data_IF_094463851530
#
_entry.id   IF_094463851530
#
_cell.length_a   1.000
_cell.length_b   1.000
_cell.length_c   1.000
_cell.angle_alpha   90.00
_cell.angle_beta   90.00
_cell.angle_gamma   90.00
#
_symmetry.space_group_name_H-M   'P 1'
#
loop_
_entity.id
_entity.type
_entity.pdbx_description
1 polymer ?
#
# COMPACT_ATOMS: atom_id res chain seq x y z
N UNK A 1 -6.72 6.76 24.08
CA UNK A 1 -6.61 6.18 22.20
C UNK A 1 -7.60 4.89 22.62
N UNK A 2 -8.96 4.65 21.97
CA UNK A 2 -9.53 3.96 22.22
C UNK A 2 -8.88 2.66 21.22
N UNK A 3 -8.31 0.96 21.38
CA UNK A 3 -8.45 0.07 20.51
C UNK A 3 -8.11 0.05 19.64
N UNK A 4 -9.43 0.80 18.58
CA UNK A 4 -9.21 0.92 17.21
C UNK A 4 -8.43 1.68 16.43
N UNK A 5 -7.94 3.25 17.68
CA UNK A 5 -7.13 3.60 17.39
C UNK A 5 -5.60 3.81 17.19
N UNK A 6 -5.39 2.79 17.92
CA UNK A 6 -3.63 2.19 18.57
C UNK A 6 -3.25 1.08 17.35
N UNK A 7 -4.55 0.78 15.89
CA UNK A 7 -4.06 -0.33 15.34
C UNK A 7 -3.55 0.57 14.38
N UNK A 8 -4.23 2.01 14.21
CA UNK A 8 -3.41 2.75 12.75
C UNK A 8 -2.24 3.33 13.27
N UNK A 9 -1.78 3.29 14.57
CA UNK A 9 -0.23 3.48 14.78
C UNK A 9 0.44 2.49 14.33
N UNK A 10 0.01 1.22 14.76
CA UNK A 10 1.11 0.05 14.46
C UNK A 10 1.22 -0.20 12.96
N UNK A 11 0.18 0.04 11.86
CA UNK A 11 0.24 0.10 10.53
C UNK A 11 1.18 0.90 10.04
N UNK A 12 0.99 2.35 10.67
CA UNK A 12 1.59 3.04 9.71
C UNK A 12 3.54 2.62 9.41
N UNK A 13 3.90 2.49 10.53
CA UNK A 13 5.74 1.51 10.41
C UNK A 13 5.89 0.49 9.20
N UNK A 14 4.76 -0.40 8.90
CA UNK A 14 4.48 -1.27 8.19
C UNK A 14 3.82 -1.11 6.89
N UNK A 15 2.58 0.29 6.97
CA UNK A 15 2.84 0.63 5.21
C UNK A 15 3.86 1.34 4.73
N UNK A 16 4.54 2.18 5.70
CA UNK A 16 5.70 2.55 5.28
C UNK A 16 6.70 2.09 4.81
N UNK A 17 7.02 0.77 5.36
CA UNK A 17 8.05 0.11 4.90
C UNK A 17 7.45 -0.75 3.70
N UNK A 18 6.54 -0.82 3.44
CA UNK A 18 5.87 -1.49 2.04
C UNK A 18 5.49 -0.53 1.01
N UNK A 19 5.65 0.65 1.30
CA UNK A 19 5.99 1.79 0.52
C UNK A 19 7.19 1.43 0.03
N UNK A 20 7.94 2.00 0.64
CA UNK A 20 9.92 1.65 0.15
C UNK A 20 10.09 0.29 -0.32
N UNK A 21 9.91 -0.58 0.18
CA UNK A 21 10.71 -1.78 -0.47
C UNK A 21 10.18 -1.86 -1.93
N UNK A 22 8.51 -2.35 -1.65
CA UNK A 22 8.39 -2.34 -3.00
C UNK A 22 8.34 -1.35 -4.29
N UNK A 23 8.38 -0.02 -4.36
CA UNK A 23 8.99 0.88 -5.12
C UNK A 23 10.39 0.71 -5.52
N UNK A 24 11.09 0.10 -4.32
CA UNK A 24 12.34 0.16 -4.86
C UNK A 24 13.07 -1.21 -5.63
N UNK A 25 11.87 -2.23 -5.62
CA UNK A 25 11.74 -3.26 -6.31
C UNK A 25 11.51 -2.99 -7.81
N UNK A 26 10.29 -2.15 -7.51
CA UNK A 26 9.58 -1.73 -9.15
C UNK A 26 11.21 -0.72 -9.73
N UNK A 27 11.81 -0.23 -9.23
CA UNK A 27 12.83 0.63 -9.86
C UNK A 27 13.94 -0.07 -10.06
N UNK A 28 14.36 -0.97 -9.18
CA UNK A 28 15.56 -2.42 -9.49
C UNK A 28 15.48 -2.90 -11.00
N UNK A 29 13.84 -3.09 -11.05
CA UNK A 29 13.79 -4.15 -12.38
C UNK A 29 13.34 -2.90 -13.51
N UNK A 30 12.73 -1.72 -13.20
CA UNK A 30 13.14 -0.75 -14.32
C UNK A 30 14.13 -0.04 -14.66
N UNK A 31 14.89 0.12 -13.82
CA UNK A 31 16.51 0.43 -14.22
C UNK A 31 17.34 -0.60 -14.53
N UNK A 32 17.32 -2.00 -14.53
CA UNK A 32 18.23 -2.83 -14.58
C UNK A 32 17.67 -3.64 -16.09
N UNK A 33 17.90 -3.25 -17.09
CA UNK A 33 17.02 -3.91 -18.59
C UNK A 33 17.81 -5.23 -18.53
N UNK A 34 18.95 -5.87 -18.19
CA UNK A 34 19.20 -7.14 -18.12
C UNK A 34 18.30 -8.19 -16.97
N UNK A 35 17.02 -7.33 -16.11
CA UNK A 35 16.11 -7.77 -15.33
C UNK A 35 14.72 -8.04 -16.21
N UNK A 36 14.72 -7.65 -17.25
CA UNK A 36 13.41 -7.24 -17.97
C UNK A 36 13.24 -9.07 -18.34
N UNK A 37 13.49 -9.85 -17.89
CA UNK A 37 12.80 -11.49 -18.37
C UNK A 37 11.36 -11.69 -17.22
N UNK A 38 10.34 -12.55 -18.48
CA UNK A 38 9.01 -12.55 -17.92
C UNK A 38 8.46 -12.79 -16.88
N UNK A 39 9.32 -13.08 -15.81
CA UNK A 39 9.36 -13.41 -14.21
C UNK A 39 9.24 -12.26 -13.42
N UNK A 40 10.76 -11.36 -13.72
CA UNK A 40 10.64 -10.01 -13.22
C UNK A 40 9.77 -9.32 -13.46
N UNK A 41 8.97 -9.12 -14.77
CA UNK A 41 8.62 -7.90 -14.78
C UNK A 41 6.78 -8.15 -14.40
N UNK A 42 6.69 -9.62 -13.94
CA UNK A 42 5.73 -10.62 -13.28
C UNK A 42 6.04 -9.77 -11.57
N UNK A 43 7.05 -9.90 -11.13
CA UNK A 43 7.44 -9.50 -9.87
C UNK A 43 7.34 -7.90 -9.75
N UNK A 44 7.63 -7.14 -10.62
CA UNK A 44 7.47 -5.84 -10.48
C UNK A 44 6.33 -5.07 -10.71
N UNK A 45 5.32 -6.06 -11.56
CA UNK A 45 3.82 -5.48 -11.44
C UNK A 45 3.82 -5.98 -10.03
N UNK A 46 3.53 -6.96 -9.54
CA UNK A 46 2.63 -7.55 -7.94
C UNK A 46 3.40 -6.36 -7.09
N UNK A 47 4.98 -6.42 -6.94
CA UNK A 47 5.68 -5.06 -6.51
C UNK A 47 4.62 -3.86 -6.47
N UNK A 48 4.39 -3.49 -7.50
CA UNK A 48 3.54 -2.26 -7.87
C UNK A 48 2.61 -2.50 -7.10
N UNK A 49 1.90 -3.14 -7.41
CA UNK A 49 0.65 -3.49 -6.57
C UNK A 49 0.10 -3.46 -4.84
N UNK A 50 1.59 -4.24 -4.68
CA UNK A 50 1.51 -4.08 -2.99
C UNK A 50 2.31 -2.66 -2.65
N UNK A 51 3.22 -1.73 -3.26
CA UNK A 51 3.58 -0.74 -3.58
C UNK A 51 2.43 0.33 -3.20
N UNK A 52 1.60 0.25 -4.26
CA UNK A 52 0.04 0.83 -4.23
C UNK A 52 -0.91 1.08 -3.07
N UNK A 53 -0.97 -0.63 -3.06
CA UNK A 53 -1.80 -0.98 -1.67
C UNK A 53 -1.32 -0.48 -0.49
N UNK A 54 0.13 -0.48 -0.17
CA UNK A 54 1.05 0.40 0.99
C UNK A 54 0.91 1.63 0.86
N UNK A 55 0.70 2.31 -0.09
CA UNK A 55 0.27 3.82 -0.26
C UNK A 55 -1.14 4.30 0.22
N UNK A 56 -1.74 3.48 -0.22
CA UNK A 56 -3.55 3.61 0.34
C UNK A 56 -3.83 3.33 1.94
N UNK A 57 -3.12 1.94 2.70
CA UNK A 57 -2.96 2.33 3.74
C UNK A 57 -2.73 3.69 4.84
N UNK A 58 -1.15 3.64 3.98
CA UNK A 58 -0.38 4.78 4.88
C UNK A 58 -0.92 6.26 4.93
N UNK A 59 -1.99 6.46 3.23
CA UNK A 59 -2.46 7.61 3.01
C UNK A 59 -4.01 7.81 3.31
N UNK A 60 -4.68 6.93 3.58
CA UNK A 60 -6.11 6.38 3.27
C UNK A 60 -6.73 5.96 5.08
N UNK A 61 -6.09 4.72 4.95
CA UNK A 61 -6.16 4.12 5.83
C UNK A 61 -5.99 4.75 7.11
N UNK A 62 -5.04 4.88 7.45
CA UNK A 62 -4.02 5.07 8.88
C UNK A 62 -4.46 6.44 9.32
N UNK A 63 -4.56 7.59 8.64
CA UNK A 63 -5.42 8.58 8.84
C UNK A 63 -6.77 8.57 9.39
N UNK A 64 -7.49 8.01 8.46
CA UNK A 64 -9.08 7.48 8.40
C UNK A 64 -9.38 6.68 10.21
N UNK A 65 -8.12 5.95 10.65
CA UNK A 65 -8.72 5.15 11.84
C UNK A 65 -7.79 5.94 12.83
N UNK A 66 -6.15 6.64 12.70
CA UNK A 66 -5.86 7.69 13.90
C UNK A 66 -7.10 8.72 14.71
N UNK A 67 -7.45 9.43 13.14
CA UNK A 67 -8.16 10.81 13.57
C UNK A 67 -9.78 10.46 13.43
N UNK A 68 -10.00 9.43 13.24
CA UNK A 68 -12.24 8.76 13.64
C UNK A 68 -12.18 9.88 12.30
N UNK A 69 -12.04 9.86 11.08
CA UNK A 69 -12.82 10.40 10.06
C UNK A 69 -13.76 10.17 9.19
N UNK A 70 -15.03 10.42 10.27
CA UNK A 70 -16.16 10.43 9.13
C UNK A 70 -16.26 10.56 7.72
N UNK A 71 -15.79 11.34 7.03
CA UNK A 71 -16.00 11.56 5.95
C UNK A 71 -14.75 10.71 4.88
N UNK A 72 -14.16 9.79 5.59
CA UNK A 72 -12.82 9.12 4.76
C UNK A 72 -13.81 7.99 5.23
N UNK A 73 -14.19 7.95 6.36
CA UNK A 73 -15.18 6.35 6.18
C UNK A 73 -16.48 6.04 5.40
N UNK A 74 -16.85 7.57 5.20
CA UNK A 74 -18.30 7.02 4.16
C UNK A 74 -17.92 7.18 3.14
N UNK A 75 -16.40 7.42 2.31
CA UNK A 75 -15.78 7.36 0.83
C UNK A 75 -14.74 6.25 1.09
N UNK A 76 -15.22 5.74 1.99
CA UNK A 76 -13.90 4.01 1.87
C UNK A 76 -14.14 3.10 1.13
N UNK A 77 -15.75 3.13 1.16
CA UNK A 77 -15.75 1.99 -0.29
C UNK A 77 -15.45 2.11 -1.54
N UNK A 78 -15.09 3.42 -2.30
CA UNK A 78 -14.09 2.93 -3.09
C UNK A 78 -12.49 2.81 -2.81
N UNK A 79 -12.09 3.34 -1.83
CA UNK A 79 -10.95 2.78 -1.88
C UNK A 79 -10.70 1.07 -1.31
N UNK A 80 -11.74 0.75 -0.51
CA UNK A 80 -11.37 -0.58 -0.62
C UNK A 80 -11.75 -1.27 -1.72
N UNK A 81 -12.43 -1.13 -2.36
CA UNK A 81 -12.38 -1.41 -3.76
C UNK A 81 -10.92 -1.90 -5.00
N UNK A 82 -10.06 -0.76 -5.04
CA UNK A 82 -8.62 -0.50 -5.03
C UNK A 82 -8.20 -1.36 -4.24
N UNK A 83 -8.32 -1.07 -2.98
CA UNK A 83 -7.29 -1.93 -1.91
C UNK A 83 -7.61 -3.59 -2.40
N UNK A 84 -8.74 -4.20 -2.77
CA UNK A 84 -9.26 -5.31 -2.91
C UNK A 84 -8.35 -6.01 -4.34
N UNK A 85 -8.42 -5.11 -5.43
CA UNK A 85 -7.78 -5.06 -6.78
C UNK A 85 -6.37 -5.41 -6.37
N UNK A 86 -5.41 -4.60 -5.70
CA UNK A 86 -4.05 -4.40 -5.54
C UNK A 86 -3.62 -5.88 -4.67
N UNK A 87 -4.61 -6.91 -4.02
CA UNK A 87 -4.41 -7.34 -2.61
C UNK A 87 -4.52 -8.74 -4.03
N UNK A 88 -5.15 -9.11 -4.87
CA UNK A 88 -5.45 -10.42 -5.39
C UNK A 88 -5.00 -10.17 -6.98
#
# INVERSE_FOLDING_TARGET
>A
MEPEQSWGIYIIPLSLLGVICNWLIVFAIYFNKSSRHSFSLLTATQAAANGLFSVLYLLYVCPMIVFDLQVLRDNSHHVGYVLLICYD
#
